data_IF_037263931512
#
_entry.id   IF_037263931512
#
_cell.length_a   1.000
_cell.length_b   1.000
_cell.length_c   1.000
_cell.angle_alpha   90.00
_cell.angle_beta   90.00
_cell.angle_gamma   90.00
#
_symmetry.space_group_name_H-M   'P 1'
#
loop_
_entity.id
_entity.type
_entity.pdbx_description
1 polymer ?
#
# COMPACT_ATOMS: atom_id res chain seq x y z
N UNK A 1 -3.05 11.01 -19.08
CA UNK A 1 -3.99 10.05 -17.94
C UNK A 1 -2.88 9.85 -16.65
N UNK A 2 -3.58 10.06 -15.86
CA UNK A 2 -3.00 10.00 -14.50
C UNK A 2 -2.74 8.96 -13.62
N UNK A 3 -1.53 8.46 -13.39
CA UNK A 3 -0.96 7.31 -12.30
C UNK A 3 -0.57 8.21 -10.70
N UNK A 4 -1.10 7.44 -10.02
CA UNK A 4 -0.68 7.63 -8.68
C UNK A 4 0.93 6.54 -8.32
N UNK A 5 1.43 6.71 -7.34
CA UNK A 5 2.36 6.37 -6.47
C UNK A 5 1.89 6.10 -4.87
N UNK A 6 2.08 5.28 -3.86
CA UNK A 6 2.26 5.05 -2.67
C UNK A 6 3.46 4.47 -2.68
N UNK A 7 4.22 5.15 -1.30
CA UNK A 7 5.21 4.90 -1.17
C UNK A 7 5.10 4.11 1.00
N UNK A 8 5.30 2.91 0.53
CA UNK A 8 4.94 1.89 1.47
C UNK A 8 6.14 1.45 1.74
N UNK A 9 7.00 2.14 1.96
CA UNK A 9 8.64 1.37 2.73
C UNK A 9 8.74 1.74 4.00
N UNK A 10 9.57 0.98 4.71
CA UNK A 10 10.19 1.20 6.20
C UNK A 10 9.35 0.31 6.93
N UNK A 11 10.27 -0.09 8.00
CA UNK A 11 9.66 -0.63 9.27
C UNK A 11 8.61 -0.71 10.31
N UNK A 12 8.31 1.01 10.14
CA UNK A 12 7.10 0.98 10.98
C UNK A 12 7.72 1.03 12.66
N UNK A 13 8.98 1.06 12.69
CA UNK A 13 9.34 0.57 14.04
C UNK A 13 8.14 1.36 15.30
N UNK A 14 8.07 2.86 14.93
CA UNK A 14 7.56 3.41 15.95
C UNK A 14 6.11 2.82 16.29
N UNK A 15 5.41 2.23 15.57
CA UNK A 15 4.15 1.66 16.11
C UNK A 15 4.52 -0.03 16.62
N UNK A 16 5.49 -0.34 16.81
CA UNK A 16 5.69 -1.76 17.17
C UNK A 16 5.14 -2.14 18.70
N UNK A 17 4.45 -3.08 19.11
CA UNK A 17 4.67 -4.23 18.70
C UNK A 17 3.32 -4.24 17.30
N UNK A 18 2.99 -3.37 16.98
CA UNK A 18 1.98 -3.98 15.43
C UNK A 18 2.82 -4.60 14.44
N UNK A 19 3.68 -3.43 14.74
CA UNK A 19 4.37 -4.01 12.44
C UNK A 19 5.25 -4.80 12.83
N UNK A 20 5.69 -5.45 13.63
CA UNK A 20 5.95 -6.65 14.14
C UNK A 20 5.63 -7.84 13.29
N UNK A 21 4.08 -7.64 12.98
CA UNK A 21 3.66 -9.69 12.18
C UNK A 21 2.80 -9.17 11.11
N UNK A 22 2.51 -7.20 11.08
CA UNK A 22 1.49 -6.71 9.71
C UNK A 22 2.71 -5.46 9.79
N UNK A 23 2.48 -5.60 7.84
CA UNK A 23 2.87 -3.90 7.33
C UNK A 23 2.20 -2.56 7.71
N UNK A 24 2.97 -1.93 8.32
CA UNK A 24 2.43 -0.67 8.79
C UNK A 24 1.32 0.26 7.23
N UNK A 25 1.30 -0.24 6.65
CA UNK A 25 -0.03 -0.07 5.47
C UNK A 25 -1.30 -0.90 5.19
N UNK A 26 -1.20 -2.11 6.53
CA UNK A 26 -2.55 -2.51 6.33
C UNK A 26 -3.08 -2.63 8.12
N UNK A 27 -2.10 -1.89 9.02
CA UNK A 27 -2.91 -1.47 10.06
C UNK A 27 -4.31 -0.88 10.06
N UNK A 28 -5.11 -1.55 10.71
CA UNK A 28 -6.68 -0.97 10.58
C UNK A 28 -6.88 0.23 11.00
N UNK A 29 -7.65 0.67 10.11
CA UNK A 29 -8.10 2.15 11.30
C UNK A 29 -9.95 1.65 10.95
N UNK A 30 -10.54 1.95 11.95
CA UNK A 30 -11.85 1.63 12.02
C UNK A 30 -12.05 0.10 11.17
N UNK A 31 -11.87 -1.00 11.55
CA UNK A 31 -11.86 -1.91 10.59
C UNK A 31 -11.16 -2.11 9.17
N UNK A 32 -10.64 -0.91 8.33
CA UNK A 32 -10.12 -0.84 7.10
C UNK A 32 -8.57 -0.40 7.29
N UNK A 33 -7.85 -1.22 6.33
CA UNK A 33 -6.47 -1.00 6.36
C UNK A 33 -6.33 0.88 5.56
N UNK A 34 -5.49 1.04 6.58
CA UNK A 34 -5.30 2.52 5.95
C UNK A 34 -4.75 2.97 4.94
N UNK A 35 -3.98 2.10 4.21
CA UNK A 35 -3.91 2.08 2.57
C UNK A 35 -5.05 1.98 1.70
N UNK A 36 -5.91 1.34 2.33
CA UNK A 36 -6.86 0.97 1.25
C UNK A 36 -7.89 2.47 1.56
N UNK A 37 -8.08 3.37 2.37
CA UNK A 37 -8.39 4.79 2.51
C UNK A 37 -8.17 5.37 1.47
N UNK A 38 -6.35 5.52 1.31
CA UNK A 38 -5.66 6.15 0.48
C UNK A 38 -5.96 6.17 -0.87
N UNK A 39 -6.14 4.55 -1.37
CA UNK A 39 -6.58 4.22 -2.50
C UNK A 39 -8.17 4.75 -2.59
N UNK A 40 -9.05 4.75 -1.52
CA UNK A 40 -10.48 5.22 -1.84
C UNK A 40 -10.37 6.64 -2.65
N UNK A 41 -9.53 7.03 -1.90
CA UNK A 41 -9.50 9.01 -2.28
C UNK A 41 -8.61 9.02 -3.17
N UNK A 42 -7.85 8.17 -4.15
CA UNK A 42 -7.17 8.39 -4.96
C UNK A 42 -8.38 7.71 -6.34
N UNK A 43 -8.73 6.75 -6.04
CA UNK A 43 -10.33 6.55 -6.53
C UNK A 43 -11.60 7.79 -7.31
N UNK A 44 -11.59 8.29 -6.30
CA UNK A 44 -12.75 9.40 -6.00
C UNK A 44 -12.04 10.53 -6.74
N UNK A 45 -10.68 10.99 -6.73
CA UNK A 45 -9.93 12.11 -7.45
C UNK A 45 -10.08 11.32 -9.27
N UNK A 46 -10.84 9.92 -9.56
CA UNK A 46 -10.53 9.86 -10.60
C UNK A 46 -9.57 9.16 -11.22
N UNK A 47 -8.02 8.34 -10.40
CA UNK A 47 -6.81 7.63 -10.59
C UNK A 47 -7.32 6.45 -10.79
N UNK A 48 -6.85 6.06 -12.02
CA UNK A 48 -7.04 4.55 -12.68
C UNK A 48 -5.72 3.60 -12.16
N UNK A 49 -4.96 4.25 -12.33
CA UNK A 49 -3.74 3.64 -11.86
C UNK A 49 -2.76 3.74 -11.10
N UNK A 50 -2.53 3.06 -10.13
CA UNK A 50 -1.65 3.16 -8.88
C UNK A 50 -0.63 1.79 -8.67
N UNK A 51 0.79 2.48 -8.33
CA UNK A 51 2.15 2.20 -8.08
C UNK A 51 2.44 1.91 -6.86
N UNK A 52 2.40 1.07 -6.30
CA UNK A 52 2.39 0.36 -5.16
C UNK A 52 4.49 0.62 -4.56
N UNK A 53 4.99 1.03 -4.21
CA UNK A 53 6.30 1.11 -4.06
C UNK A 53 6.46 0.50 -2.69
N UNK A 54 6.70 -0.81 -2.51
CA UNK A 54 6.92 -1.97 -1.33
C UNK A 54 8.19 -2.03 -0.77
N UNK A 55 8.61 -2.73 0.14
CA UNK A 55 9.66 -2.63 0.73
C UNK A 55 9.45 -3.99 1.87
N UNK A 56 8.89 -3.85 2.50
CA UNK A 56 8.68 -4.66 4.06
C UNK A 56 7.22 -5.71 3.71
N UNK A 57 7.18 -7.06 3.84
CA UNK A 57 6.43 -7.46 4.18
C UNK A 57 4.81 -7.48 2.16
N UNK A 58 5.99 -7.31 1.25
CA UNK A 58 5.20 -7.15 0.14
C UNK A 58 4.17 -8.26 -0.02
N UNK A 59 4.52 -9.26 0.39
CA UNK A 59 3.29 -10.29 -0.20
C UNK A 59 2.20 -9.87 0.66
N UNK A 60 1.65 -9.39 1.81
CA UNK A 60 0.72 -9.56 1.98
C UNK A 60 0.02 -8.24 1.78
N UNK A 61 0.69 -7.55 1.29
CA UNK A 61 0.00 -5.77 0.29
C UNK A 61 -0.29 -7.06 -0.69
N UNK A 62 0.25 -7.65 -1.53
CA UNK A 62 -0.23 -8.68 -2.86
C UNK A 62 -1.28 -9.14 -2.45
N UNK A 63 -1.20 -9.85 -1.39
CA UNK A 63 -2.21 -10.72 -1.05
C UNK A 63 -3.96 -10.36 -0.93
N UNK A 64 -3.58 -8.75 -0.18
CA UNK A 64 -4.88 -7.67 0.49
C UNK A 64 -5.24 -6.61 -0.94
N UNK A 65 -4.65 -6.85 -1.51
CA UNK A 65 -4.72 -5.19 -2.63
C UNK A 65 -4.87 -6.51 -4.34
N UNK A 66 -4.37 -7.25 -4.52
CA UNK A 66 -4.41 -8.01 -5.91
C UNK A 66 -4.22 -6.75 -6.67
N UNK A 67 -4.34 -7.27 -7.91
CA UNK A 67 -4.53 -6.25 -9.12
C UNK A 67 -5.27 -5.50 -8.83
N UNK A 68 -5.92 -5.07 -7.94
CA UNK A 68 -7.18 -3.85 -8.12
C UNK A 68 -8.36 -3.77 -8.69
N UNK A 69 -8.57 -4.83 -9.12
CA UNK A 69 -9.78 -5.14 -9.94
C UNK A 69 -11.06 -5.21 -9.22
N UNK A 70 -11.02 -5.19 -7.68
CA UNK A 70 -12.76 -5.11 -6.77
C UNK A 70 -12.55 -3.59 -6.99
N UNK A 71 -11.72 -2.90 -7.48
CA UNK A 71 -12.11 -1.44 -7.70
C UNK A 71 -11.80 -0.83 -8.31
N UNK A 72 -12.12 -1.50 -9.69
CA UNK A 72 -11.95 -1.64 -11.07
C UNK A 72 -10.81 -0.44 -11.33
N UNK A 73 -9.55 -0.88 -10.72
CA UNK A 73 -8.74 0.18 -11.17
C UNK A 73 -7.45 -1.06 -11.38
N UNK A 74 -5.89 -0.42 -11.81
CA UNK A 74 -5.31 -1.52 -11.74
C UNK A 74 -3.91 -1.16 -10.96
N UNK A 75 -3.27 -2.18 -10.38
CA UNK A 75 -2.18 -1.74 -9.05
C UNK A 75 -1.28 -2.64 -9.68
N UNK A 76 -0.16 -1.95 -9.31
CA UNK A 76 1.17 -2.34 -9.86
C UNK A 76 1.88 -2.30 -8.47
N UNK A 77 2.91 -3.14 -8.50
CA UNK A 77 3.68 -3.20 -7.58
C UNK A 77 5.40 -3.28 -7.68
N UNK A 78 5.82 -2.65 -7.07
CA UNK A 78 7.38 -2.30 -7.38
C UNK A 78 8.09 -3.01 -6.07
N UNK A 79 8.88 -3.83 -5.98
CA UNK A 79 9.78 -4.42 -5.29
C UNK A 79 11.16 -3.83 -4.39
N UNK A 80 11.24 -2.94 -3.79
CA UNK A 80 12.20 -2.34 -3.02
C UNK A 80 13.18 -2.92 -2.36
N UNK A 81 14.03 -3.90 -2.83
CA UNK A 81 14.98 -4.76 -2.73
C UNK A 81 15.91 -4.04 -1.11
N UNK A 82 16.21 -3.02 -0.85
CA UNK A 82 16.61 -2.01 -0.27
C UNK A 82 16.46 -1.12 0.08
N UNK A 83 16.24 -0.53 1.58
CA UNK A 83 15.24 1.18 1.67
C UNK A 83 16.59 1.62 1.28
N UNK A 84 16.39 2.47 0.11
CA UNK A 84 17.19 3.96 -0.42
C UNK A 84 17.03 4.61 0.12
N UNK A 85 16.13 5.22 1.30
CA UNK A 85 15.98 6.39 1.64
C UNK A 85 14.91 7.17 0.72
N UNK A 86 14.30 8.01 1.00
CA UNK A 86 13.85 9.70 0.51
C UNK A 86 13.95 10.59 1.14
#
# INVERSE_FOLDING_TARGET
MTKAVILSGGWGTRLRPLTCTIPKTLIPIVNVPLMENTIKQLIKAGIKEIILAVSVMSDQLENYFGDGSKWGISIYYTEEKEPMGT
#
